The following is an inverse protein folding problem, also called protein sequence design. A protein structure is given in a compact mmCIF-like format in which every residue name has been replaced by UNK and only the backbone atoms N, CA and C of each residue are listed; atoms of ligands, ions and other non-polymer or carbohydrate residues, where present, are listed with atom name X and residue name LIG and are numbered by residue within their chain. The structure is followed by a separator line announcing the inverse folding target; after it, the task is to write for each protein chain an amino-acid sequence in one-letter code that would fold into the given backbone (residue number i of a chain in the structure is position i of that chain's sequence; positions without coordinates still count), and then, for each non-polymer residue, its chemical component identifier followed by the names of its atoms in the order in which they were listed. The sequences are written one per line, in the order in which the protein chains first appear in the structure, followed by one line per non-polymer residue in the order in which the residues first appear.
data_IF_708864322704
#
_entry.id   IF_708864322704
#
_cell.length_a   1.000
_cell.length_b   1.000
_cell.length_c   1.000
_cell.angle_alpha   90.00
_cell.angle_beta   90.00
_cell.angle_gamma   90.00
#
_symmetry.space_group_name_H-M   'P 1'
#
loop_
_entity.id
_entity.type
_entity.pdbx_description
1 polymer ?
#
# COMPACT_ATOMS: atom_id res chain seq x y z
N UNK A 1 16.54 -4.86 15.91
CA UNK A 1 15.67 -4.38 15.00
C UNK A 1 14.48 -3.97 16.08
N UNK A 2 14.15 -2.48 16.00
CA UNK A 2 13.36 -1.95 16.98
C UNK A 2 12.00 -2.03 16.17
N UNK A 3 11.23 -2.03 17.17
CA UNK A 3 9.84 -2.30 17.10
C UNK A 3 9.20 -1.57 15.79
N UNK A 4 9.82 0.25 15.87
CA UNK A 4 9.33 1.09 14.49
C UNK A 4 9.49 -0.01 13.07
N UNK A 5 10.96 -0.76 13.40
CA UNK A 5 10.83 -0.72 11.60
C UNK A 5 10.51 -2.36 11.66
N UNK A 6 10.33 -2.79 11.98
CA UNK A 6 9.22 -4.23 12.05
C UNK A 6 7.95 -3.61 11.72
N UNK A 7 7.25 -2.91 12.36
CA UNK A 7 5.82 -2.24 11.97
C UNK A 7 5.91 -1.78 10.21
N UNK A 8 7.01 -0.98 9.97
CA UNK A 8 6.99 -0.63 8.74
C UNK A 8 7.01 -1.50 7.62
N UNK A 9 8.07 -2.89 8.12
CA UNK A 9 8.37 -3.63 7.13
C UNK A 9 7.12 -4.30 7.00
N UNK A 10 6.54 -4.88 8.21
CA UNK A 10 4.97 -5.72 8.00
C UNK A 10 3.92 -4.83 7.11
N UNK A 11 3.57 -3.09 7.33
CA UNK A 11 3.14 -2.54 6.42
C UNK A 11 3.75 -2.48 4.72
N UNK A 12 4.87 -2.17 4.87
CA UNK A 12 5.29 -2.38 3.50
C UNK A 12 4.95 -3.63 2.77
N UNK A 13 4.90 -5.03 3.46
CA UNK A 13 4.34 -6.58 3.17
C UNK A 13 2.72 -6.10 2.88
N UNK A 14 2.52 -5.52 3.61
CA UNK A 14 0.80 -5.42 3.85
C UNK A 14 0.70 -4.42 2.49
N UNK A 15 1.44 -3.54 1.88
CA UNK A 15 1.33 -2.72 0.62
C UNK A 15 1.66 -3.41 -0.51
N UNK A 16 2.57 -4.31 -0.24
CA UNK A 16 2.99 -4.93 -1.57
C UNK A 16 1.85 -6.15 -1.92
N UNK A 17 1.38 -6.57 -0.61
CA UNK A 17 0.57 -8.33 -0.95
C UNK A 17 -1.26 -7.22 -1.66
N UNK A 18 -1.55 -6.47 -1.04
CA UNK A 18 -2.50 -5.12 -1.51
C UNK A 18 -2.14 -5.24 -2.76
N UNK A 19 -1.26 -4.41 -3.25
CA UNK A 19 -1.35 -4.47 -4.45
C UNK A 19 -1.07 -5.43 -5.35
N UNK A 20 -0.49 -6.68 -4.96
CA UNK A 20 -0.90 -7.88 -5.87
C UNK A 20 -2.17 -8.41 -5.72
N UNK A 21 -2.91 -8.28 -4.56
CA UNK A 21 -4.24 -8.31 -5.01
C UNK A 21 -5.53 -7.52 -5.38
N UNK A 22 -4.98 -6.76 -5.77
CA UNK A 22 -5.48 -5.51 -6.65
C UNK A 22 -5.24 -5.93 -8.24
N UNK A 23 -4.07 -6.16 -8.47
CA UNK A 23 -3.34 -6.41 -10.05
C UNK A 23 -3.67 -7.72 -10.23
N UNK A 24 -4.19 -8.66 -9.46
CA UNK A 24 -4.52 -10.10 -9.80
C UNK A 24 -5.63 -10.40 -10.59
N UNK A 25 -6.43 -9.40 -10.88
CA UNK A 25 -7.59 -9.16 -11.52
C UNK A 25 -7.53 -8.36 -13.25
N UNK A 26 -5.97 -8.35 -13.21
CA UNK A 26 -5.49 -8.31 -14.88
C UNK A 26 -5.06 -9.60 -15.21
N UNK A 27 -5.10 -9.58 -16.63
CA UNK A 27 -4.77 -10.52 -17.69
C UNK A 27 -3.17 -10.47 -17.80
N UNK A 28 -2.26 -11.82 -18.10
CA UNK A 28 -0.99 -11.66 -17.82
C UNK A 28 -0.63 -10.65 -19.11
N UNK A 29 -0.82 -10.58 -20.00
CA UNK A 29 -0.48 -9.29 -20.54
C UNK A 29 -0.25 -7.97 -19.80
N UNK A 30 -1.02 -7.64 -19.37
CA UNK A 30 -0.82 -6.27 -18.78
C UNK A 30 -0.22 -6.35 -17.64
N UNK A 31 -0.17 -7.80 -16.93
CA UNK A 31 0.53 -7.71 -15.83
C UNK A 31 2.18 -7.54 -15.98
N UNK A 32 2.70 -7.95 -17.87
CA UNK A 32 3.69 -7.71 -18.03
C UNK A 32 4.29 -6.81 -18.48
N UNK A 33 3.26 -5.85 -18.80
CA UNK A 33 3.41 -4.49 -19.07
C UNK A 33 3.71 -3.74 -17.81
N UNK A 34 2.33 -3.56 -16.66
CA UNK A 34 3.00 -3.50 -15.16
C UNK A 34 4.57 -3.78 -14.58
N UNK A 35 4.92 -4.91 -14.79
CA UNK A 35 5.92 -5.34 -14.68
C UNK A 35 7.23 -4.50 -15.19
N UNK A 36 7.23 -4.22 -16.36
CA UNK A 36 8.16 -3.58 -17.36
C UNK A 36 8.36 -1.90 -16.57
N UNK A 37 6.68 -1.64 -16.17
CA UNK A 37 6.99 -0.44 -15.72
C UNK A 37 7.34 0.26 -14.15
N UNK A 38 7.10 -0.81 -13.18
CA UNK A 38 7.77 -1.32 -11.99
C UNK A 38 9.17 -1.46 -12.40
N UNK A 39 9.98 -2.21 -13.23
CA UNK A 39 11.11 -2.24 -13.30
C UNK A 39 11.58 -0.73 -14.04
N UNK A 40 11.52 -0.29 -14.64
CA UNK A 40 11.52 1.20 -15.19
C UNK A 40 11.69 2.04 -13.98
N UNK A 41 10.96 2.15 -13.63
CA UNK A 41 10.97 3.28 -12.58
C UNK A 41 12.13 2.77 -11.17
N UNK A 42 11.96 1.44 -10.83
CA UNK A 42 12.97 1.01 -10.07
C UNK A 42 14.74 1.36 -10.78
N UNK A 43 15.26 0.80 -11.65
CA UNK A 43 15.77 1.43 -12.54
C UNK A 43 16.32 3.11 -11.79
N UNK A 44 15.39 3.60 -12.81
CA UNK A 44 15.56 5.23 -12.70
C UNK A 44 15.54 6.10 -11.02
N UNK A 45 14.97 5.21 -9.78
CA UNK A 45 15.20 5.23 -8.72
C UNK A 45 16.70 5.10 -7.99
N UNK A 46 16.89 3.96 -8.58
CA UNK A 46 18.45 3.12 -8.39
C UNK A 46 19.56 3.76 -8.11
N UNK A 47 19.47 5.17 -8.61
CA UNK A 47 20.77 6.04 -8.48
C UNK A 47 20.28 6.94 -7.14
N UNK A 48 18.99 7.08 -6.90
CA UNK A 48 18.99 7.68 -5.84
C UNK A 48 18.68 7.12 -4.38
N UNK A 49 18.12 5.57 -4.59
CA UNK A 49 18.30 4.50 -3.30
C UNK A 49 19.77 4.02 -3.63
N UNK A 50 20.59 3.96 -3.98
CA UNK A 50 21.79 3.93 -3.22
C UNK A 50 22.79 4.78 -2.81
N UNK A 51 22.56 6.09 -2.48
CA UNK A 51 22.70 7.34 -1.99
C UNK A 51 22.04 7.62 -0.77
N UNK A 52 21.08 6.70 -0.19
CA UNK A 52 20.17 6.40 0.78
C UNK A 52 20.51 6.20 1.38
N UNK A 53 20.72 6.27 3.01
CA UNK A 53 21.01 5.33 4.02
C UNK A 53 19.46 5.20 4.43
N UNK A 54 19.85 3.84 5.52
CA UNK A 54 18.88 3.14 6.53
C UNK A 54 18.67 4.80 7.77
N UNK A 55 19.83 5.15 8.12
CA UNK A 55 19.74 6.51 8.77
C UNK A 55 18.67 7.58 8.44
N UNK A 56 19.17 8.03 7.24
CA UNK A 56 18.19 8.94 6.53
C UNK A 56 16.84 8.49 6.61
N UNK A 57 16.48 7.15 6.23
CA UNK A 57 15.12 7.13 6.15
C UNK A 57 14.17 6.78 7.56
N UNK A 58 14.96 6.68 8.41
CA UNK A 58 14.77 6.49 10.06
C UNK A 58 14.40 7.90 10.27
N UNK A 59 15.28 8.59 10.63
CA UNK A 59 15.11 10.43 10.64
C UNK A 59 13.86 10.84 9.62
N UNK A 60 13.96 10.53 8.28
CA UNK A 60 13.26 10.89 7.29
C UNK A 60 11.69 10.66 7.75
N UNK A 61 11.20 9.40 8.42
CA UNK A 61 10.27 9.12 9.33
C UNK A 61 10.21 9.59 10.82
N UNK A 62 11.50 10.10 11.33
CA UNK A 62 11.01 10.62 12.93
C UNK A 62 10.78 12.03 12.38
N UNK A 63 10.59 12.65 11.42
CA UNK A 63 9.91 14.13 11.02
C UNK A 63 8.37 13.71 11.07
N UNK A 64 7.90 14.41 12.51
CA UNK A 64 6.24 13.94 12.54
C UNK A 64 5.28 15.02 11.29
N UNK A 65 6.23 15.64 10.17
CA UNK A 65 4.98 15.89 9.07
C UNK A 65 5.17 15.03 8.06
N UNK A 66 6.10 13.92 7.70
CA UNK A 66 7.16 13.32 7.32
C UNK A 66 6.02 11.63 7.65
N UNK A 67 5.44 11.75 8.34
CA UNK A 67 4.46 10.35 9.27
C UNK A 67 2.84 11.01 8.88
N UNK A 68 3.15 12.52 8.90
CA UNK A 68 1.57 12.86 8.33
C UNK A 68 1.71 12.82 7.45
N UNK A 69 2.07 12.82 6.18
CA UNK A 69 2.48 13.04 4.88
C UNK A 69 1.87 11.25 4.48
N UNK A 70 2.29 10.95 4.59
CA UNK A 70 2.35 8.79 4.77
C UNK A 70 1.10 8.59 5.49
N UNK A 71 0.65 9.00 6.39
CA UNK A 71 -0.74 8.63 6.92
C UNK A 71 -1.68 9.25 6.16
N UNK A 72 -1.92 10.31 5.91
CA UNK A 72 -2.50 11.31 4.99
C UNK A 72 -2.60 10.11 3.39
N UNK A 73 -1.69 10.19 2.74
CA UNK A 73 -1.49 8.97 1.40
C UNK A 73 -2.04 7.36 2.03
N UNK A 74 -1.75 7.00 3.03
CA UNK A 74 -2.37 5.60 3.39
C UNK A 74 -3.85 5.45 3.25
N UNK A 75 -4.61 6.97 4.40
CA UNK A 75 -5.49 6.99 4.28
C UNK A 75 -6.43 7.41 2.85
N UNK A 76 -5.85 8.13 2.20
CA UNK A 76 -6.70 8.48 0.91
C UNK A 76 -6.50 7.54 -0.09
N UNK A 77 -5.48 6.63 -0.50
CA UNK A 77 -5.58 5.16 -1.03
C UNK A 77 -6.37 4.22 -0.31
N UNK A 78 -6.73 3.98 1.04
CA UNK A 78 -7.49 3.14 1.20
C UNK A 78 -9.15 3.76 1.05
N UNK A 79 -9.46 4.78 1.11
CA UNK A 79 -10.54 5.23 0.51
C UNK A 79 -10.74 5.31 -1.04
N UNK A 80 -10.01 5.31 -1.82
CA UNK A 80 -10.17 5.58 -2.87
C UNK A 80 -10.01 4.29 -3.77
N UNK A 81 -9.14 2.88 -2.85
CA UNK A 81 -8.90 1.91 -3.69
C UNK A 81 -9.65 0.87 -3.17
N UNK A 82 -10.28 1.42 -1.07
CA UNK A 82 -11.13 0.29 -0.91
C UNK A 82 -12.73 0.86 -1.70
N UNK A 83 -13.12 2.00 -1.59
CA UNK A 83 -14.19 2.53 -2.63
C UNK A 83 -14.23 1.83 -3.72
N UNK A 84 -13.37 1.13 -4.59
CA UNK A 84 -13.29 0.70 -6.18
C UNK A 84 -13.29 -0.79 -5.30
N UNK A 85 -12.87 -1.07 -4.86
CA UNK A 85 -13.52 -2.66 -3.84
C UNK A 85 -14.28 -3.36 -3.86
N UNK A 86 -14.90 -2.23 -3.12
CA UNK A 86 -16.71 -2.23 -2.68
C UNK A 86 -17.21 -2.16 -4.02
N UNK A 87 -17.00 -1.12 -4.49
CA UNK A 87 -17.93 -1.04 -5.99
C UNK A 87 -17.72 -2.07 -7.10
N UNK A 88 -16.65 -2.75 -6.81
CA UNK A 88 -16.52 -4.07 -7.77
C UNK A 88 -17.06 -5.05 -6.88
N UNK A 89 -17.45 -5.47 -6.00
CA UNK A 89 -17.74 -6.15 -5.50
C UNK A 89 -19.16 -6.16 -5.65
N UNK A 90 -19.47 -5.03 -6.03
CA UNK A 90 -20.98 -4.96 -6.07
C UNK A 90 -22.05 -4.82 -7.73
N UNK A 91 -20.45 -5.66 -8.48
CA UNK A 91 -21.00 -5.30 -9.90
C UNK A 91 -21.15 -3.92 -10.62
N UNK A 92 -21.14 -2.41 -9.75
CA UNK A 92 -21.42 -1.37 -10.19
C UNK A 92 -20.09 -0.64 -10.61
N UNK A 93 -18.69 -1.26 -10.81
CA UNK A 93 -17.97 -0.73 -11.76
C UNK A 93 -17.75 0.07 -12.97
N UNK A 94 -18.27 1.35 -13.15
CA UNK A 94 -18.36 1.89 -13.69
C UNK A 94 -16.87 2.44 -14.67
N UNK A 95 -16.87 2.67 -15.45
CA UNK A 95 -15.57 2.57 -16.42
C UNK A 95 -14.46 3.21 -15.58
N UNK A 96 -14.97 4.11 -14.88
CA UNK A 96 -13.54 5.24 -14.07
C UNK A 96 -12.92 4.49 -12.89
N UNK A 97 -13.99 3.31 -12.43
CA UNK A 97 -13.32 2.61 -11.36
C UNK A 97 -12.51 1.32 -11.70
N UNK A 98 -12.40 1.00 -13.14
CA UNK A 98 -11.61 -0.21 -13.87
C UNK A 98 -10.48 0.40 -14.46
N UNK A 99 -10.67 2.05 -14.55
CA UNK A 99 -9.35 2.15 -14.83
C UNK A 99 -8.74 2.46 -13.55
N UNK A 100 -9.51 3.22 -12.91
CA UNK A 100 -8.62 3.06 -11.26
C UNK A 100 -8.17 1.71 -10.44
N UNK A 101 -8.56 0.65 -10.87
CA UNK A 101 -8.38 -0.20 -10.52
C UNK A 101 -7.06 -0.95 -11.40
N UNK A 102 -6.71 -0.53 -12.67
CA UNK A 102 -5.52 -0.69 -13.45
C UNK A 102 -4.37 -0.14 -13.19
N UNK A 103 -4.32 0.33 -11.85
CA UNK A 103 -3.43 2.04 -11.52
C UNK A 103 -2.84 0.85 -10.13
N UNK A 104 -1.57 0.67 -10.19
CA UNK A 104 -1.06 -0.03 -8.67
C UNK A 104 -1.35 1.35 -7.72
N UNK A 105 -1.32 0.71 -6.67
CA UNK A 105 -1.34 1.85 -5.19
C UNK A 105 0.21 2.36 -4.93
N UNK A 106 -0.03 4.24 -5.00
CA UNK A 106 1.42 4.74 -4.82
C UNK A 106 1.88 3.77 -3.38
N UNK A 107 1.52 3.39 -2.67
CA UNK A 107 2.09 2.67 -1.11
C UNK A 107 3.16 1.32 -1.66
N UNK A 108 2.03 0.86 -2.87
CA UNK A 108 3.50 -0.10 -3.48
C UNK A 108 4.90 0.67 -4.29
N UNK A 109 4.72 1.73 -4.62
CA UNK A 109 5.95 2.30 -5.21
C UNK A 109 7.20 2.76 -4.17
N UNK A 110 6.31 3.10 -2.50
CA UNK A 110 7.24 3.34 -1.27
C UNK A 110 7.77 2.20 -1.12
N UNK A 111 7.13 0.93 -1.21
CA UNK A 111 7.51 0.04 -0.22
C UNK A 111 8.86 -0.55 -1.25
N UNK A 112 8.37 -0.49 -2.85
CA UNK A 112 9.27 -1.54 -3.68
C UNK A 112 10.76 -0.40 -3.57
N UNK A 113 10.59 0.89 -2.99
CA UNK A 113 12.04 1.93 -3.62
C UNK A 113 12.53 1.27 -1.75
N UNK A 114 11.51 1.64 -0.79
CA UNK A 114 12.36 0.87 0.37
C UNK A 114 12.75 -0.50 0.57
N UNK A 115 12.42 -1.63 -0.47
CA UNK A 115 13.12 -2.78 -0.38
C UNK A 115 14.22 -2.74 -1.21
N UNK A 116 14.48 -1.64 -2.06
CA UNK A 116 15.35 -1.68 -2.73
C UNK A 116 16.77 -1.36 -2.29
N UNK A 117 16.64 0.05 -1.48
CA UNK A 117 17.62 0.59 -0.82
C UNK A 117 17.97 -0.53 0.89
N UNK A 118 16.81 -1.21 1.11
CA UNK A 118 17.47 -2.31 2.07
C UNK A 118 18.07 -3.32 1.32
N UNK A 119 18.08 -3.83 -0.06
CA UNK A 119 18.54 -5.02 -0.67
C UNK A 119 19.99 -4.12 -1.13
N UNK A 120 20.19 -2.98 -1.26
CA UNK A 120 20.99 -2.00 -1.80
C UNK A 120 22.56 -2.24 -0.19
N UNK A 121 21.79 -2.34 0.90
CA UNK A 121 22.08 -1.49 1.96
C UNK A 121 22.84 -3.26 2.61
N UNK A 122 22.41 -4.12 2.22
CA UNK A 122 22.22 -5.40 2.43
C UNK A 122 23.56 -6.33 1.85
N UNK A 123 23.82 -5.97 0.83
CA UNK A 123 25.06 -6.81 -0.51
C UNK A 123 25.95 -5.79 -0.46
N UNK A 124 27.05 -6.47 0.00
CA UNK A 124 28.46 -5.78 0.14
C UNK A 124 29.36 -6.06 -1.19
N UNK A 125 29.79 -5.47 -1.78
CA UNK A 125 31.44 -5.86 -2.92
C UNK A 125 30.62 -5.78 -3.95
N UNK A 126 29.29 -5.46 -4.28
CA UNK A 126 28.83 -5.57 -5.62
C UNK A 126 28.84 -3.88 -6.18
N UNK A 127 28.75 -4.01 -7.66
CA UNK A 127 28.68 -2.06 -7.92
C UNK A 127 26.89 -1.82 -8.03
N UNK A 128 26.93 -1.04 -7.46
CA UNK A 128 25.27 -0.42 -7.33
C UNK A 128 24.58 -0.25 -8.25
N UNK A 129 25.11 0.46 -9.64
CA UNK A 129 24.48 0.10 -10.79
C UNK A 129 23.67 -1.33 -11.15
N UNK A 130 25.01 -2.43 -11.02
CA UNK A 130 24.54 -3.48 -11.34
C UNK A 130 23.18 -3.85 -10.36
N UNK A 131 23.72 -3.68 -9.00
CA UNK A 131 22.42 -3.84 -7.75
C UNK A 131 21.57 -3.73 -8.28
N UNK A 132 20.88 -2.29 -8.73
CA UNK A 132 20.13 -1.73 -9.12
C UNK A 132 18.98 -2.19 -10.19
N UNK A 133 20.00 -2.61 -11.02
CA UNK A 133 19.20 -3.50 -12.13
C UNK A 133 18.59 -4.63 -11.74
N UNK A 134 19.52 -5.44 -10.67
CA UNK A 134 18.77 -6.74 -10.49
C UNK A 134 17.49 -6.83 -9.16
N UNK A 135 17.49 -5.65 -8.52
CA UNK A 135 16.43 -5.21 -7.50
C UNK A 135 14.97 -4.82 -8.60
N UNK A 136 15.32 -4.23 -9.52
CA UNK A 136 14.39 -3.84 -10.43
C UNK A 136 13.72 -4.81 -11.25
N UNK A 137 14.42 -6.08 -11.65
CA UNK A 137 14.04 -7.30 -12.35
C UNK A 137 13.81 -7.72 -11.39
N UNK A 138 14.42 -8.86 -10.51
CA UNK A 138 13.63 -9.34 -9.45
C UNK A 138 12.66 -8.60 -8.36
N UNK A 139 12.22 -7.51 -8.28
CA UNK A 139 10.86 -7.37 -7.99
C UNK A 139 9.59 -7.13 -8.85
N UNK A 140 9.97 -6.61 -10.13
CA UNK A 140 8.76 -6.36 -10.77
C UNK A 140 8.52 -8.14 -11.09
N UNK A 141 9.26 -9.06 -11.30
CA UNK A 141 8.79 -10.49 -11.17
C UNK A 141 8.68 -11.23 -10.54
N UNK A 142 8.97 -10.81 -9.13
CA UNK A 142 8.18 -11.48 -7.73
C UNK A 142 7.02 -10.60 -7.64
N UNK A 143 6.57 -9.33 -8.26
CA UNK A 143 5.41 -8.54 -8.16
C UNK A 143 4.15 -9.48 -8.93
N UNK A 144 5.04 -9.77 -10.29
CA UNK A 144 3.93 -10.03 -11.03
C UNK A 144 3.59 -11.78 -10.88
N UNK A 145 4.40 -12.41 -9.99
CA UNK A 145 4.81 -13.91 -9.83
C UNK A 145 3.49 -13.74 -8.85
N UNK A 146 4.02 -13.12 -7.59
CA UNK A 146 2.82 -13.01 -6.73
C UNK A 146 1.37 -12.68 -6.47
N UNK A 147 1.10 -11.63 -7.88
CA UNK A 147 -0.25 -11.69 -7.99
C UNK A 147 -0.50 -12.81 -8.93
N UNK A 148 -0.07 -13.26 -10.07
CA UNK A 148 -0.60 -14.76 -10.64
C UNK A 148 -0.86 -15.66 -9.56
N UNK A 149 0.40 -16.16 -8.50
CA UNK A 149 -0.18 -17.01 -7.43
C UNK A 149 -1.16 -16.76 -7.07
N UNK A 150 -1.36 -15.71 -5.97
CA UNK A 150 -2.58 -15.10 -5.76
C UNK A 150 -3.97 -15.33 -5.94
N UNK A 151 -4.00 -14.79 -7.65
CA UNK A 151 -4.85 -15.11 -8.71
C UNK A 151 -4.95 -16.72 -8.47
N UNK A 152 -4.34 -17.37 -8.38
CA UNK A 152 -4.57 -19.34 -8.49
C UNK A 152 -4.94 -19.45 -7.30
N UNK A 153 -4.31 -19.27 -5.93
CA UNK A 153 -4.99 -19.45 -4.75
C UNK A 153 -5.99 -19.38 -3.97
N UNK A 154 -6.32 -18.18 -5.01
CA UNK A 154 -7.82 -17.36 -4.39
C UNK A 154 -8.43 -17.38 -5.66
N UNK A 155 -8.75 -18.37 -6.39
CA UNK A 155 -9.73 -18.55 -7.77
C UNK A 155 -11.09 -17.42 -7.59
N UNK A 156 -11.50 -17.36 -6.67
CA UNK A 156 -12.62 -16.80 -6.27
C UNK A 156 -12.82 -15.31 -6.14
N UNK A 157 -13.45 -14.16 -6.92
CA UNK A 157 -13.19 -13.26 -7.46
C UNK A 157 -13.93 -12.34 -5.95
N UNK A 158 -14.90 -12.66 -5.25
CA UNK A 158 -15.31 -12.26 -3.89
C UNK A 158 -14.25 -12.63 -2.48
N UNK A 159 -13.43 -13.90 -2.76
CA UNK A 159 -12.71 -13.97 -1.85
C UNK A 159 -11.38 -12.66 -2.05
N UNK A 160 -10.83 -12.66 -3.34
CA UNK A 160 -10.32 -11.74 -3.10
C UNK A 160 -10.50 -10.19 -2.85
N UNK A 161 -11.71 -9.63 -3.11
CA UNK A 161 -11.97 -8.85 -2.98
C UNK A 161 -12.24 -8.15 -1.36
N UNK A 162 -12.60 -9.37 -0.47
CA UNK A 162 -12.43 -9.36 0.53
C UNK A 162 -11.31 -9.26 1.58
N UNK A 163 -10.16 -9.99 0.95
CA UNK A 163 -8.80 -9.89 1.14
C UNK A 163 -8.47 -8.23 0.77
N UNK A 164 -8.83 -8.03 -0.06
CA UNK A 164 -8.26 -6.25 -0.63
C UNK A 164 -9.10 -5.64 0.74
N UNK A 165 -10.19 -5.89 1.33
CA UNK A 165 -10.81 -4.90 2.00
C UNK A 165 -10.03 -4.95 3.49
N UNK A 166 -9.55 -6.24 3.49
CA UNK A 166 -9.10 -6.22 4.79
C UNK A 166 -7.74 -5.71 5.18
N UNK A 167 -7.06 -5.87 3.73
CA UNK A 167 -5.79 -5.01 3.91
C UNK A 167 -5.96 -3.75 3.51
N UNK A 168 -6.64 -2.99 3.12
CA UNK A 168 -7.18 -1.57 3.14
C UNK A 168 -7.48 -0.93 5.01
N UNK A 169 -8.14 -2.41 5.62
CA UNK A 169 -8.44 -1.96 6.99
C UNK A 169 -6.88 -1.83 7.77
N UNK A 170 -6.41 -2.74 7.43
CA UNK A 170 -4.94 -2.82 8.23
C UNK A 170 -3.99 -1.43 7.94
N UNK A 171 -3.99 -0.92 6.13
CA UNK A 171 -3.33 0.27 6.07
C UNK A 171 -4.29 1.46 6.48
N UNK A 172 -5.21 1.63 6.76
CA UNK A 172 -5.99 2.58 7.48
C UNK A 172 -5.80 2.61 9.37
N UNK A 173 -5.68 1.14 9.78
CA UNK A 173 -5.16 1.19 10.90
C UNK A 173 -3.59 1.70 11.17
N UNK A 174 -2.38 1.52 10.37
CA UNK A 174 -0.75 2.09 10.44
C UNK A 174 -1.51 3.50 9.76
N UNK A 175 -2.09 4.34 8.76
CA UNK A 175 -2.44 5.78 8.54
C UNK A 175 -2.37 6.09 10.19
N UNK A 176 -3.70 6.10 10.76
CA UNK A 176 -3.98 6.09 12.17
C UNK A 176 -2.95 6.11 12.99
N UNK A 177 -2.53 5.49 13.10
CA UNK A 177 -1.07 4.72 13.97
C UNK A 177 0.22 6.18 13.94
N UNK A 178 0.39 5.62 12.16
CA UNK A 178 1.70 6.83 11.86
C UNK A 178 0.83 8.61 12.20
N UNK A 179 -0.35 8.54 12.41
CA UNK A 179 -0.69 10.13 12.69
C UNK A 179 -1.14 10.46 14.24
N UNK A 180 -0.46 9.47 14.99
CA UNK A 180 -0.67 9.27 16.70
C UNK A 180 0.25 10.85 16.55
N UNK A 181 -0.03 11.77 17.97
CA UNK A 181 1.35 12.66 18.41
C UNK A 181 2.12 12.52 19.20
N UNK A 182 3.32 12.20 18.90
CA UNK A 182 4.18 11.91 19.72
C UNK A 182 4.41 13.36 20.70
N UNK A 183 4.01 12.86 21.76
CA UNK A 183 3.64 13.84 22.66
C UNK A 183 5.03 14.03 23.71
N UNK A 184 4.86 15.55 23.74
CA UNK A 184 4.76 16.89 23.89
C UNK A 184 5.64 18.02 23.36
N UNK A 185 5.29 18.35 22.40
CA UNK A 185 5.70 20.52 22.30
C UNK A 185 5.12 21.18 22.17
N UNK A 186 4.47 21.44 22.98
CA UNK A 186 3.71 22.86 23.27
C UNK A 186 1.89 22.91 23.32
N UNK A 187 1.37 23.61 24.08
CA UNK A 187 -0.01 23.39 23.28
C UNK A 187 -0.95 24.84 22.95
N UNK A 188 -0.67 24.27 21.51
CA UNK A 188 -1.03 24.63 20.41
C UNK A 188 -2.67 24.55 20.67
N UNK A 189 -3.83 25.58 20.17
CA UNK A 189 -4.83 25.19 20.39
C UNK A 189 -5.22 24.71 18.84
N UNK A 190 -5.28 23.43 18.84
CA UNK A 190 -5.90 23.15 17.63
C UNK A 190 -6.89 21.54 18.24
N UNK A 191 -8.22 22.02 18.54
CA UNK A 191 -9.44 21.36 18.97
C UNK A 191 -10.11 20.47 17.92
N UNK A 192 -9.38 20.97 16.21
CA UNK A 192 -10.93 20.36 15.42
C UNK A 192 -9.96 19.24 14.53
N UNK A 193 -8.28 18.64 14.82
CA UNK A 193 -8.16 17.82 13.61
C UNK A 193 -8.32 16.63 14.21
N UNK A 194 -8.78 16.07 15.69
CA UNK A 194 -8.46 14.97 16.45
C UNK A 194 -9.80 13.92 15.97
N UNK A 195 -10.76 15.34 15.87
CA UNK A 195 -11.94 15.09 16.41
C UNK A 195 -12.39 15.08 14.64
N UNK A 196 -12.05 15.45 13.64
CA UNK A 196 -12.11 15.14 12.22
C UNK A 196 -11.23 13.79 11.92
N UNK A 197 -10.21 13.51 12.42
CA UNK A 197 -9.60 11.99 12.38
C UNK A 197 -11.03 10.74 12.48
N UNK A 198 -11.14 11.04 14.21
CA UNK A 198 -12.16 10.38 14.84
C UNK A 198 -13.64 10.09 13.54
N UNK A 199 -14.02 11.07 13.37
CA UNK A 199 -15.20 11.45 12.25
C UNK A 199 -14.93 10.85 10.92
N UNK A 200 -13.62 10.36 10.68
CA UNK A 200 -12.98 9.96 8.99
C UNK A 200 -12.97 8.17 9.59
N UNK A 201 -12.60 8.12 10.32
CA UNK A 201 -12.46 6.62 11.24
C UNK A 201 -14.06 5.99 11.22
N UNK A 202 -14.61 6.57 11.96
CA UNK A 202 -15.90 6.13 12.64
C UNK A 202 -16.59 6.30 11.06
N UNK A 203 -16.69 7.09 10.27
CA UNK A 203 -17.41 6.99 8.95
C UNK A 203 -16.72 6.20 7.82
N UNK A 204 -15.35 5.52 7.89
CA UNK A 204 -15.12 4.57 7.25
C UNK A 204 -15.96 3.24 7.99
N UNK A 205 -15.71 3.21 9.37
CA UNK A 205 -16.38 2.17 9.91
C UNK A 205 -17.53 1.78 10.02
N UNK A 206 -18.60 2.87 9.61
CA UNK A 206 -19.70 2.85 9.34
C UNK A 206 -20.41 2.55 8.29
N UNK A 207 -19.40 2.97 7.33
CA UNK A 207 -19.70 2.31 5.49
C UNK A 207 -19.06 0.74 5.48
N UNK A 208 -18.22 0.54 6.06
CA UNK A 208 -17.92 -0.74 6.15
C UNK A 208 -18.86 -1.87 7.05
N UNK A 209 -19.54 -1.49 8.22
CA UNK A 209 -20.58 -2.15 8.55
C UNK A 209 -21.95 -2.06 8.05
N UNK A 210 -22.24 -1.19 7.20
CA UNK A 210 -23.19 -1.11 5.97
C UNK A 210 -23.20 -1.86 4.92
N UNK A 211 -21.91 -1.87 4.42
CA UNK A 211 -21.48 -2.78 3.25
C UNK A 211 -21.60 -4.31 3.77
N UNK A 212 -21.25 -4.87 5.10
CA UNK A 212 -21.63 -5.68 5.36
C UNK A 212 -23.34 -6.39 5.74
N UNK A 213 -23.96 -5.48 6.32
CA UNK A 213 -25.56 -5.48 6.53
C UNK A 213 -25.83 -5.65 5.12
N UNK A 214 -25.34 -4.66 4.32
CA UNK A 214 -26.47 -4.93 3.14
C UNK A 214 -26.13 -6.45 2.70
N UNK A 215 -24.75 -6.60 2.61
CA UNK A 215 -24.40 -7.95 1.76
C UNK A 215 -25.18 -9.51 2.64
N UNK A 216 -25.78 -9.55 4.15
CA UNK A 216 -26.45 -10.13 4.66
C UNK A 216 -27.86 -10.01 4.42
N UNK A 217 -28.42 -8.75 4.10
CA UNK A 217 -29.86 -8.53 3.79
C UNK A 217 -29.97 -9.31 2.33
N UNK A 218 -29.18 -9.16 1.25
CA UNK A 218 -29.40 -10.21 0.08
C UNK A 218 -28.60 -11.53 0.29
N UNK A 219 -28.19 -12.16 0.64
CA UNK A 219 -27.91 -13.24 1.09
C UNK A 219 -28.99 -14.18 1.28
N UNK A 220 -30.09 -12.93 2.41
CA UNK A 220 -31.06 -13.79 3.16
C UNK A 220 -32.29 -13.45 1.90
N UNK A 221 -32.21 -13.50 0.45
CA UNK A 221 -32.97 -13.10 -0.41
C UNK A 221 -32.82 -14.34 -1.28
#
# INVERSE_FOLDING_TARGET
MNLPDALLLVLGLACVVLAMAQMADLGPARLGVLALALAAMLVLTGATASRTSVAELGQWLALPQRRLDLAALLLVEALVFGSQAVAAAQGRAALRWRLLGAVPPPSLLIALFLAQVWAMLAIDGVDFDVLAWICAVVFAALFAGGAVLLRSALPDPLMRTGLRLLLHAVQVAAGLWLARPAQPAQPQPTPAMWDRLALLAALVLALVALGWLAQRWRAGR
#
